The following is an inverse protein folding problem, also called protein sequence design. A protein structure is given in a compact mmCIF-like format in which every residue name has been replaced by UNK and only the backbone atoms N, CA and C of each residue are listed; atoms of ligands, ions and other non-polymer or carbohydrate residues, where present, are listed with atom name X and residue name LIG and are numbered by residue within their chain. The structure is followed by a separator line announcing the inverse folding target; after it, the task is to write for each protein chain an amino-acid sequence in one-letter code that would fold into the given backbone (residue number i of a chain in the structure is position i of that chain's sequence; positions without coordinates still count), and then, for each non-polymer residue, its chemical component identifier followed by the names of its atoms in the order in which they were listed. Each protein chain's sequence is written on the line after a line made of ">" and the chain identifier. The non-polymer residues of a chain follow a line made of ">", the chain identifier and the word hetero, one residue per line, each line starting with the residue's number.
data_IF_349789021701
#
_entry.id   IF_349789021701
#
_cell.length_a   1.000
_cell.length_b   1.000
_cell.length_c   1.000
_cell.angle_alpha   90.00
_cell.angle_beta   90.00
_cell.angle_gamma   90.00
#
_symmetry.space_group_name_H-M   'P 1'
#
loop_
_entity.id
_entity.type
_entity.pdbx_description
1 polymer ?
#
# COMPACT_ATOMS: atom_id res chain seq x y z
N UNK A 1 14.45 3.41 10.10
CA UNK A 1 13.47 4.59 9.76
C UNK A 1 11.88 4.24 10.58
N UNK A 2 11.80 5.47 10.88
CA UNK A 2 10.23 5.16 11.33
C UNK A 2 9.26 4.88 10.84
N UNK A 3 9.07 6.01 9.86
CA UNK A 3 7.81 5.82 8.25
C UNK A 3 7.79 3.93 7.94
N UNK A 4 9.33 3.17 7.60
CA UNK A 4 9.09 2.60 7.13
C UNK A 4 8.67 1.43 8.08
N UNK A 5 8.71 1.19 8.92
CA UNK A 5 8.64 0.25 10.80
C UNK A 5 7.17 0.72 10.79
N UNK A 6 6.58 1.14 11.02
CA UNK A 6 5.13 1.57 10.75
C UNK A 6 4.52 1.13 9.48
N UNK A 7 4.82 1.34 8.32
CA UNK A 7 4.20 0.86 7.19
C UNK A 7 4.65 -1.03 7.72
N UNK A 8 5.76 -1.50 8.04
CA UNK A 8 5.70 -2.78 8.23
C UNK A 8 4.82 -3.19 9.26
N UNK A 9 4.30 -2.51 10.14
CA UNK A 9 3.65 -3.44 11.18
C UNK A 9 2.17 -3.14 10.85
N UNK A 10 1.82 -1.95 10.04
CA UNK A 10 0.83 -1.99 9.42
C UNK A 10 0.54 -2.98 8.28
N UNK A 11 1.40 -3.17 7.10
CA UNK A 11 1.63 -4.13 6.55
C UNK A 11 0.86 -5.75 6.82
N UNK A 12 1.67 -5.44 8.25
CA UNK A 12 1.64 -7.36 8.66
C UNK A 12 -0.04 -7.33 9.08
N UNK A 13 -0.30 -6.78 9.93
CA UNK A 13 -2.01 -6.16 10.09
C UNK A 13 -3.03 -6.26 8.81
N UNK A 14 -2.40 -5.89 7.84
CA UNK A 14 -3.56 -6.00 6.78
C UNK A 14 -3.31 -7.33 6.03
N UNK A 15 -2.11 -8.04 6.50
CA UNK A 15 -2.24 -9.11 5.42
C UNK A 15 -2.89 -9.99 6.08
N UNK A 16 -2.73 -10.01 7.64
CA UNK A 16 -3.55 -11.01 8.08
C UNK A 16 -4.45 -10.86 8.28
N UNK A 17 -5.35 -9.52 8.30
CA UNK A 17 -6.66 -9.15 8.24
C UNK A 17 -7.25 -10.03 6.66
N UNK A 18 -6.67 -9.13 5.44
CA UNK A 18 -6.55 -9.65 4.26
C UNK A 18 -7.07 -11.13 4.68
N UNK A 19 -6.15 -12.29 4.58
CA UNK A 19 -5.79 -13.60 4.66
C UNK A 19 -7.55 -14.32 5.80
N UNK A 20 -7.57 -13.44 6.68
CA UNK A 20 -8.53 -13.90 7.37
C UNK A 20 -9.98 -13.52 6.37
N UNK A 21 -10.37 -12.30 5.67
CA UNK A 21 -11.50 -11.84 4.80
C UNK A 21 -11.43 -13.23 3.99
N UNK A 22 -10.60 -13.31 3.34
CA UNK A 22 -10.20 -14.58 2.08
C UNK A 22 -11.22 -16.02 2.50
N UNK A 23 -10.62 -15.99 3.74
CA UNK A 23 -11.04 -17.52 4.03
C UNK A 23 -12.84 -17.04 4.76
N UNK A 24 -12.84 -15.91 4.31
CA UNK A 24 -14.83 -15.87 4.68
C UNK A 24 -14.42 -15.31 6.62
N UNK A 25 -13.79 -15.10 7.14
CA UNK A 25 -13.41 -15.07 8.41
C UNK A 25 -13.81 -13.73 9.07
N UNK A 26 -14.39 -13.15 10.29
CA UNK A 26 -14.40 -11.67 10.82
C UNK A 26 -14.26 -10.35 9.72
N UNK A 27 -15.44 -10.86 8.91
CA UNK A 27 -15.95 -9.77 7.83
C UNK A 27 -16.23 -8.13 8.37
N UNK A 28 -16.51 -8.36 9.86
CA UNK A 28 -16.85 -7.40 10.63
C UNK A 28 -15.54 -6.67 10.81
N UNK A 29 -14.46 -6.84 10.47
CA UNK A 29 -13.07 -5.74 10.29
C UNK A 29 -12.95 -5.46 9.27
N UNK A 30 -13.66 -5.85 8.12
CA UNK A 30 -13.29 -4.80 6.92
C UNK A 30 -13.25 -3.15 6.74
N UNK A 31 -14.06 -3.07 7.77
CA UNK A 31 -13.95 -1.24 7.79
C UNK A 31 -12.28 -0.63 8.16
N UNK A 32 -11.88 -1.67 9.05
CA UNK A 32 -10.92 -1.45 9.71
C UNK A 32 -9.64 -1.86 8.92
N UNK A 33 -9.48 -2.80 8.20
CA UNK A 33 -8.73 -2.95 6.85
C UNK A 33 -8.31 -2.24 6.43
N UNK A 34 -9.31 -1.04 5.60
CA UNK A 34 -10.24 -0.21 4.95
C UNK A 34 -9.23 0.93 5.43
N UNK A 35 -9.34 1.47 6.90
CA UNK A 35 -8.53 2.43 7.19
C UNK A 35 -7.31 2.34 7.73
N UNK A 36 -7.12 0.93 8.07
CA UNK A 36 -5.45 1.12 8.17
C UNK A 36 -4.55 1.16 6.83
N UNK A 37 -5.14 0.36 5.61
CA UNK A 37 -4.65 0.60 4.27
C UNK A 37 -4.58 2.25 4.11
N UNK A 38 -5.83 3.02 4.16
CA UNK A 38 -5.84 4.63 3.93
C UNK A 38 -4.43 4.92 5.03
N UNK A 39 -4.15 4.85 6.08
CA UNK A 39 -3.07 4.79 6.95
C UNK A 39 -1.72 4.52 5.76
N UNK A 40 -1.90 3.54 5.74
CA UNK A 40 -0.26 2.94 5.01
C UNK A 40 -0.33 4.03 3.91
N UNK A 41 -1.46 3.96 2.67
CA UNK A 41 -0.97 4.59 1.52
C UNK A 41 -1.19 6.38 2.04
N UNK A 42 -1.27 6.61 2.50
CA UNK A 42 -0.61 8.08 3.11
C UNK A 42 0.53 8.09 3.71
N UNK A 43 0.75 7.09 4.52
CA UNK A 43 2.59 7.20 4.89
C UNK A 43 3.16 6.98 3.63
N UNK A 44 3.02 6.40 2.86
CA UNK A 44 3.54 5.82 1.66
C UNK A 44 3.87 7.65 1.19
N UNK A 45 2.90 8.25 0.70
CA UNK A 45 2.74 9.79 0.28
C UNK A 45 3.60 10.42 0.75
N UNK A 46 3.53 10.89 2.41
CA UNK A 46 4.55 11.37 3.56
C UNK A 46 6.13 10.97 2.95
N UNK A 47 6.41 10.05 2.82
CA UNK A 47 7.33 9.32 2.84
C UNK A 47 8.18 9.56 1.41
N UNK A 48 7.46 9.51 0.27
CA UNK A 48 7.44 10.19 -0.92
C UNK A 48 8.02 11.45 -0.82
N UNK A 49 7.00 12.62 -0.17
CA UNK A 49 7.39 14.04 -0.25
C UNK A 49 9.16 13.85 0.36
N UNK A 50 8.85 13.43 1.54
CA UNK A 50 10.30 13.50 2.42
C UNK A 50 11.75 13.13 1.11
N UNK A 51 11.17 12.26 0.28
CA UNK A 51 11.95 12.01 -0.11
C UNK A 51 12.70 12.34 -1.58
N UNK A 52 11.16 13.22 -2.01
CA UNK A 52 12.03 14.52 -2.68
C UNK A 52 12.44 15.87 -2.44
N UNK A 53 12.34 16.17 -1.12
CA UNK A 53 13.40 17.17 -0.08
C UNK A 53 14.66 16.14 -0.28
N UNK A 54 14.75 15.17 0.21
CA UNK A 54 16.48 14.30 0.04
C UNK A 54 16.78 14.00 -1.25
N UNK A 55 16.22 14.36 -2.77
CA UNK A 55 16.40 13.94 -3.69
C UNK A 55 16.55 12.52 -3.90
N UNK A 56 15.52 12.21 -3.98
CA UNK A 56 14.83 11.28 -5.04
C UNK A 56 14.43 12.01 -6.00
N UNK A 57 14.90 10.80 -7.01
CA UNK A 57 14.20 11.25 -8.57
C UNK A 57 12.57 11.87 -8.31
N UNK A 58 12.20 12.54 -9.08
CA UNK A 58 10.95 13.29 -9.14
C UNK A 58 10.05 12.20 -9.69
N UNK A 59 10.66 11.32 -10.76
CA UNK A 59 9.51 10.37 -11.38
C UNK A 59 9.45 9.15 -10.33
N UNK A 60 10.12 8.71 -9.68
CA UNK A 60 10.18 7.97 -8.68
C UNK A 60 9.08 8.15 -7.29
N UNK A 61 9.15 9.65 -7.13
CA UNK A 61 8.19 10.29 -6.18
C UNK A 61 6.66 10.44 -6.83
N UNK A 62 6.41 11.04 -7.85
CA UNK A 62 5.15 11.23 -8.59
C UNK A 62 5.02 9.76 -9.17
N UNK A 63 5.49 8.83 -9.79
CA UNK A 63 4.96 7.19 -9.77
C UNK A 63 4.02 6.55 -8.25
N UNK A 64 5.03 6.90 -7.25
CA UNK A 64 4.78 6.47 -5.98
C UNK A 64 3.18 6.88 -5.54
N UNK A 65 3.31 8.29 -5.86
CA UNK A 65 2.13 9.06 -5.52
C UNK A 65 0.86 8.44 -6.51
N UNK A 66 0.89 8.55 -7.92
CA UNK A 66 0.00 8.17 -8.52
C UNK A 66 -0.34 6.65 -8.32
N UNK A 67 0.38 5.75 -8.01
CA UNK A 67 0.22 4.11 -7.36
C UNK A 67 -0.25 4.54 -6.03
N UNK A 68 -0.30 4.57 -5.11
CA UNK A 68 -1.29 5.16 -4.18
C UNK A 68 -2.02 5.42 -4.72
N UNK A 69 -3.32 6.33 -5.05
CA UNK A 69 -4.25 6.87 -5.49
C UNK A 69 -5.10 5.56 -6.43
N UNK A 70 -3.80 5.36 -7.28
CA UNK A 70 -4.76 4.10 -7.79
C UNK A 70 -4.73 2.77 -6.62
N UNK A 71 -4.57 2.37 -6.38
CA UNK A 71 -4.31 1.44 -5.22
C UNK A 71 -5.89 1.85 -3.93
N UNK A 72 -5.84 2.95 -3.84
CA UNK A 72 -7.03 3.25 -2.92
C UNK A 72 -8.53 3.16 -3.51
N UNK A 73 -8.35 3.95 -5.21
CA UNK A 73 -9.40 3.79 -5.86
C UNK A 73 -9.48 2.14 -5.87
N UNK A 74 -8.88 1.37 -6.38
CA UNK A 74 -9.19 0.06 -6.82
C UNK A 74 -10.11 -0.15 -5.62
N UNK A 75 -9.52 -0.30 -4.14
CA UNK A 75 -9.68 -1.13 -3.62
C UNK A 75 -11.34 -0.70 -3.01
N UNK A 76 -11.66 0.63 -3.20
CA UNK A 76 -12.36 0.83 -2.76
C UNK A 76 -13.97 0.60 -4.00
N UNK A 77 -13.50 0.05 -5.02
CA UNK A 77 -14.02 -0.08 -6.57
C UNK A 77 -14.60 -1.68 -6.58
N UNK A 78 -13.31 -2.75 -5.48
CA UNK A 78 -12.73 -3.63 -6.43
C UNK A 78 -14.46 -4.50 -5.89
N UNK A 79 -15.75 -4.22 -5.28
CA UNK A 79 -16.44 -5.15 -5.12
C UNK A 79 -17.43 -4.77 -6.29
N UNK A 80 -17.02 -3.89 -7.19
CA UNK A 80 -17.73 -3.48 -8.20
C UNK A 80 -17.36 -4.29 -9.38
N UNK A 81 -16.01 -5.31 -9.53
CA UNK A 81 -15.46 -5.27 -10.62
C UNK A 81 -15.68 -6.75 -10.14
N UNK A 82 -16.09 -7.41 -11.53
CA UNK A 82 -15.87 -8.80 -12.24
C UNK A 82 -16.87 -9.68 -10.79
N UNK A 83 -17.87 -9.67 -10.65
CA UNK A 83 -18.71 -10.46 -9.65
C UNK A 83 -18.33 -12.17 -9.87
N UNK A 84 -18.68 -12.82 -8.86
CA UNK A 84 -18.68 -14.68 -9.07
C UNK A 84 -16.93 -15.11 -9.14
N UNK A 85 -16.52 -15.68 -9.78
CA UNK A 85 -15.61 -16.86 -9.72
C UNK A 85 -14.48 -15.68 -10.08
N UNK A 86 -14.97 -14.84 -10.85
CA UNK A 86 -13.69 -13.78 -11.70
C UNK A 86 -13.48 -12.63 -10.76
N UNK A 87 -13.98 -12.27 -9.54
CA UNK A 87 -13.88 -11.62 -8.34
C UNK A 87 -12.21 -12.25 -7.53
N UNK A 88 -11.95 -14.10 -7.76
CA UNK A 88 -10.91 -13.95 -7.31
C UNK A 88 -9.82 -13.61 -7.92
N UNK A 89 -9.87 -12.78 -9.37
CA UNK A 89 -8.73 -12.36 -9.55
C UNK A 89 -8.44 -11.24 -9.07
N UNK A 90 -9.40 -10.38 -8.97
CA UNK A 90 -9.43 -8.94 -8.22
C UNK A 90 -8.86 -8.89 -7.33
N UNK A 91 -9.46 -10.06 -6.01
CA UNK A 91 -8.37 -10.03 -4.89
C UNK A 91 -6.86 -10.19 -4.87
N UNK A 92 -6.71 -11.52 -5.53
CA UNK A 92 -5.43 -11.74 -6.01
C UNK A 92 -4.64 -9.97 -6.45
N UNK A 93 -5.10 -9.25 -7.66
CA UNK A 93 -4.56 -8.10 -7.55
C UNK A 93 -4.36 -7.18 -6.78
N UNK A 94 -5.53 -6.95 -6.02
CA UNK A 94 -5.36 -6.07 -4.24
C UNK A 94 -4.35 -6.36 -3.64
N UNK A 95 -4.22 -7.68 -3.48
CA UNK A 95 -2.97 -8.23 -3.05
C UNK A 95 -1.59 -7.68 -3.36
N UNK A 96 -1.58 -7.84 -4.37
CA UNK A 96 -0.20 -7.69 -5.72
C UNK A 96 -0.27 -6.43 -5.73
N UNK A 97 -0.44 -5.39 -5.56
CA UNK A 97 -0.71 -4.10 -5.65
C UNK A 97 -0.52 -3.29 -3.90
N UNK A 98 -1.06 -4.15 -2.88
CA UNK A 98 -0.61 -4.34 -1.53
C UNK A 98 0.82 -4.30 -1.79
N UNK A 99 1.41 -5.24 -1.90
CA UNK A 99 2.60 -5.55 -2.28
C UNK A 99 3.71 -4.55 -2.83
N UNK A 100 3.25 -4.24 -3.74
CA UNK A 100 3.85 -3.13 -4.43
C UNK A 100 3.86 -1.73 -3.58
N UNK A 101 2.95 -1.45 -3.02
CA UNK A 101 2.98 -0.75 -2.21
C UNK A 101 4.11 -0.56 -1.21
N UNK A 102 4.12 -1.78 -0.22
CA UNK A 102 4.92 -1.79 0.84
C UNK A 102 6.39 -1.86 0.02
N UNK A 103 6.69 -2.55 -1.21
CA UNK A 103 8.29 -2.23 -1.96
C UNK A 103 8.09 -0.66 -2.47
N UNK A 104 7.60 0.38 -2.51
CA UNK A 104 7.89 1.38 -2.89
C UNK A 104 8.12 1.67 -1.51
N UNK A 105 7.51 1.70 -0.68
CA UNK A 105 8.15 2.54 1.01
C UNK A 105 9.41 1.87 1.08
N UNK A 106 9.23 0.56 1.09
CA UNK A 106 10.71 0.03 0.81
C UNK A 106 11.81 1.00 0.49
N UNK A 107 11.63 0.87 -0.93
CA UNK A 107 12.91 1.21 -1.81
C UNK A 107 12.96 2.97 -1.69
N UNK A 108 12.18 3.78 -1.76
CA UNK A 108 12.17 5.00 -1.34
C UNK A 108 12.98 5.45 0.03
N UNK A 109 12.50 4.23 1.22
CA UNK A 109 13.23 4.35 2.86
C UNK A 109 14.40 4.00 2.41
N UNK A 110 14.92 3.25 1.19
CA UNK A 110 16.19 2.73 1.51
C UNK A 110 17.01 3.92 0.58
N UNK A 111 16.68 4.60 -0.36
CA UNK A 111 17.15 5.37 -1.02
C UNK A 111 17.90 6.81 -0.02
N UNK A 112 16.58 7.04 0.64
CA UNK A 112 16.51 7.86 1.28
C UNK A 112 17.84 7.87 2.69
N UNK A 113 17.87 6.50 3.11
CA UNK A 113 18.70 5.98 4.27
C UNK A 113 20.33 6.46 4.03
N UNK A 114 20.49 5.62 2.59
CA UNK A 114 21.89 5.86 1.97
C UNK A 114 22.26 7.44 1.51
N UNK A 115 21.61 7.95 1.67
CA UNK A 115 21.73 9.75 1.60
C UNK A 115 21.69 10.23 0.35
N UNK A 116 20.49 9.53 -0.64
CA UNK A 116 20.60 9.50 -1.84
C UNK A 116 21.32 10.05 -3.05
N UNK A 117 21.39 11.56 -2.68
CA UNK A 117 22.49 12.07 -3.21
C UNK A 117 23.91 11.28 -4.17
N UNK A 118 23.15 10.11 -4.03
CA UNK A 118 24.10 8.76 -4.70
C UNK A 118 23.57 8.15 -5.94
#
# INVERSE_FOLDING_TARGET
>A
MVIQNAVRVLALILLVLGFMFWSGHSLELVPMHMRIGEILIGLLWILAAIGLRAGVRPGLVLGAMFYGVFVVAFAFRMGAFLPGRAHEAIRVLHFLFGLGAIGLVEMIGAKIKRGIAK
#
